data_IF_303735666536
#
_entry.id   IF_303735666536
#
_cell.length_a   1.000
_cell.length_b   1.000
_cell.length_c   1.000
_cell.angle_alpha   90.00
_cell.angle_beta   90.00
_cell.angle_gamma   90.00
#
_symmetry.space_group_name_H-M   'P 1'
#
loop_
_entity.id
_entity.type
_entity.pdbx_description
1 polymer ?
#
# COMPACT_ATOMS: atom_id res chain seq x y z
N UNK A 1 -13.62 -3.01 25.79
CA UNK A 1 -12.92 -2.91 25.18
C UNK A 1 -13.85 -2.76 24.02
N UNK A 2 -13.33 -1.25 23.53
CA UNK A 2 -13.84 -0.70 22.11
C UNK A 2 -12.98 -1.51 21.18
N UNK A 3 -13.58 -2.06 20.55
CA UNK A 3 -13.09 -2.93 18.97
C UNK A 3 -12.39 -2.39 17.95
N UNK A 4 -11.45 -1.77 18.43
CA UNK A 4 -10.02 -1.00 17.35
C UNK A 4 -9.71 -2.06 16.52
N UNK A 5 -10.27 -1.63 15.57
CA UNK A 5 -9.49 -1.56 13.63
C UNK A 5 -7.99 -1.72 13.62
N UNK A 6 -7.46 -2.81 13.34
CA UNK A 6 -6.03 -3.12 13.05
C UNK A 6 -5.50 -3.76 12.21
N UNK A 7 -4.88 -3.10 11.57
CA UNK A 7 -4.69 -3.82 9.86
C UNK A 7 -3.82 -3.05 9.21
N UNK A 8 -2.89 -3.93 8.33
CA UNK A 8 -1.37 -3.93 8.03
C UNK A 8 -1.19 -3.32 6.51
N UNK A 9 -0.14 -2.61 6.22
CA UNK A 9 -0.32 -1.94 4.62
C UNK A 9 1.36 -2.31 4.11
N UNK A 10 1.43 -3.25 3.56
CA UNK A 10 2.88 -3.48 2.92
C UNK A 10 2.42 -3.20 1.20
N UNK A 11 3.73 -2.60 1.04
CA UNK A 11 3.87 -2.05 -0.75
C UNK A 11 5.68 -2.32 -1.50
N UNK A 12 5.56 -2.42 -2.37
CA UNK A 12 6.89 -1.84 -3.30
C UNK A 12 7.19 -3.59 -3.28
N UNK A 13 7.28 -4.56 -3.08
CA UNK A 13 7.88 -5.68 -2.89
C UNK A 13 9.22 -5.94 -3.99
N UNK A 14 8.63 -5.90 -4.85
CA UNK A 14 9.66 -6.01 -5.95
C UNK A 14 10.54 -7.60 -5.76
N UNK A 15 9.79 -8.19 -5.80
CA UNK A 15 10.05 -9.70 -6.22
C UNK A 15 10.82 -10.13 -7.33
N UNK A 16 11.85 -10.84 -7.52
CA UNK A 16 12.22 -11.04 -8.26
C UNK A 16 12.35 -13.24 -8.27
N UNK A 17 12.82 -13.21 -9.73
CA UNK A 17 13.04 -14.94 -9.91
C UNK A 17 13.99 -15.36 -9.26
N UNK A 18 13.57 -16.35 -7.97
CA UNK A 18 14.73 -17.13 -7.30
C UNK A 18 16.37 -17.11 -7.95
N UNK A 19 17.75 -16.74 -7.09
CA UNK A 19 18.16 -16.84 -7.22
C UNK A 19 19.03 -14.98 -8.12
N UNK A 20 17.76 -14.23 -8.35
CA UNK A 20 18.17 -12.58 -8.54
C UNK A 20 18.21 -12.49 -7.74
N UNK A 21 18.75 -10.63 -7.70
CA UNK A 21 18.42 -9.82 -6.59
C UNK A 21 17.66 -8.19 -7.98
N UNK A 22 16.92 -7.48 -7.00
CA UNK A 22 16.65 -6.24 -7.57
C UNK A 22 17.14 -4.88 -6.82
N UNK A 23 18.26 -4.65 -7.77
CA UNK A 23 19.13 -3.26 -6.95
C UNK A 23 20.09 -3.72 -6.05
N UNK A 24 20.44 -5.09 -6.10
CA UNK A 24 21.03 -5.75 -5.40
C UNK A 24 21.21 -6.16 -3.74
N UNK A 25 19.42 -5.76 -3.90
CA UNK A 25 18.69 -6.25 -2.71
C UNK A 25 17.99 -7.55 -2.78
N UNK A 26 17.67 -9.09 -1.76
CA UNK A 26 17.51 -9.96 -1.77
C UNK A 26 15.87 -9.58 -1.53
N UNK A 27 14.94 -9.66 -2.60
CA UNK A 27 13.60 -8.87 -2.51
C UNK A 27 12.68 -9.94 -1.19
N UNK A 28 13.19 -11.41 -1.69
CA UNK A 28 12.39 -12.39 -0.54
C UNK A 28 12.77 -12.49 0.72
N UNK A 29 14.00 -12.71 1.11
CA UNK A 29 14.69 -12.39 2.46
C UNK A 29 14.18 -11.49 3.01
N UNK A 30 13.58 -10.05 2.64
CA UNK A 30 13.45 -8.71 3.03
C UNK A 30 11.93 -9.16 2.75
N UNK A 31 10.88 -10.12 2.07
CA UNK A 31 9.82 -10.36 2.43
C UNK A 31 9.39 -11.15 3.42
N UNK A 32 9.96 -12.37 3.19
CA UNK A 32 10.48 -13.09 4.48
C UNK A 32 10.51 -12.40 6.01
N UNK A 33 11.38 -11.66 5.76
CA UNK A 33 11.60 -10.76 7.36
C UNK A 33 9.99 -9.88 7.32
N UNK A 34 9.62 -9.27 6.72
CA UNK A 34 8.20 -8.98 6.65
C UNK A 34 7.03 -9.38 7.44
N UNK A 35 6.83 -10.63 6.94
CA UNK A 35 5.73 -11.65 6.78
C UNK A 35 5.97 -12.30 8.38
N UNK A 36 7.54 -12.55 8.49
CA UNK A 36 8.21 -12.88 10.61
C UNK A 36 7.74 -11.66 11.23
N UNK A 37 8.04 -10.39 10.88
CA UNK A 37 7.65 -9.15 12.12
C UNK A 37 5.82 -9.09 11.85
N UNK A 38 5.20 -9.22 10.88
CA UNK A 38 3.88 -9.32 10.86
C UNK A 38 3.30 -10.49 11.81
N UNK A 39 3.76 -11.82 11.76
CA UNK A 39 3.41 -12.81 12.57
C UNK A 39 3.50 -12.76 14.06
N UNK A 40 4.55 -12.00 14.09
CA UNK A 40 5.27 -11.83 15.53
C UNK A 40 4.63 -10.71 16.47
N UNK A 41 4.21 -9.80 15.76
CA UNK A 41 4.30 -8.31 16.46
C UNK A 41 2.70 -8.01 16.41
N UNK A 42 2.14 -8.45 15.17
CA UNK A 42 0.86 -7.88 14.89
C UNK A 42 -0.15 -9.17 14.24
N UNK A 43 -0.04 -10.50 14.88
CA UNK A 43 -0.83 -11.42 14.77
C UNK A 43 -2.42 -11.31 15.04
N UNK A 44 -2.83 -10.56 15.97
CA UNK A 44 -3.70 -9.53 16.06
C UNK A 44 -4.26 -8.27 15.14
N UNK A 45 -3.89 -8.22 14.11
CA UNK A 45 -3.95 -7.61 12.88
C UNK A 45 -5.59 -8.35 12.31
N UNK A 46 -6.36 -7.37 11.97
CA UNK A 46 -7.96 -8.22 11.46
C UNK A 46 -7.68 -8.40 10.35
N UNK A 47 -6.32 -8.19 9.28
CA UNK A 47 -6.28 -7.83 7.82
C UNK A 47 -4.45 -7.23 7.44
N UNK A 48 -4.13 -8.02 6.55
CA UNK A 48 -3.14 -7.17 5.90
C UNK A 48 -3.50 -6.63 4.53
N UNK A 49 -3.02 -5.89 3.55
CA UNK A 49 -3.03 -5.44 2.37
C UNK A 49 -1.57 -5.15 1.94
N UNK A 50 -1.45 -5.78 0.68
CA UNK A 50 -0.11 -5.48 -0.34
C UNK A 50 -0.56 -4.78 -1.35
N UNK A 51 -0.24 -3.45 -1.09
CA UNK A 51 -0.52 -2.09 -2.23
C UNK A 51 0.60 -2.00 -3.13
N UNK A 52 0.76 -2.97 -3.85
CA UNK A 52 1.16 -2.66 -5.24
C UNK A 52 3.04 -2.86 -5.17
N UNK A 53 3.32 -3.13 -7.04
CA UNK A 53 4.89 -3.58 -6.69
C UNK A 53 4.94 -4.84 -6.17
N UNK A 54 4.18 -5.68 -6.87
CA UNK A 54 4.56 -7.43 -6.11
C UNK A 54 5.50 -7.40 -6.84
N UNK A 55 5.76 -7.99 -8.27
CA UNK A 55 6.80 -8.37 -9.00
C UNK A 55 7.76 -6.94 -9.45
N UNK A 56 9.48 -7.21 -9.30
CA UNK A 56 9.42 -5.75 -10.37
C UNK A 56 9.24 -5.97 -11.67
N UNK A 57 9.15 -6.93 -12.53
CA UNK A 57 8.92 -6.92 -13.89
C UNK A 57 7.85 -8.00 -14.44
N UNK A 58 6.88 -8.36 -13.37
CA UNK A 58 5.27 -8.69 -13.30
C UNK A 58 5.18 -10.11 -13.92
N UNK A 59 6.64 -11.07 -13.58
CA UNK A 59 7.22 -12.15 -14.07
C UNK A 59 6.26 -13.09 -13.22
N UNK A 60 5.94 -14.15 -14.08
CA UNK A 60 5.30 -15.98 -13.50
C UNK A 60 5.85 -16.04 -12.00
N UNK A 61 6.97 -16.21 -12.66
CA UNK A 61 8.38 -16.98 -11.18
C UNK A 61 7.71 -16.16 -10.00
N UNK A 62 8.16 -14.41 -10.14
CA UNK A 62 8.08 -13.91 -8.94
C UNK A 62 6.94 -13.88 -8.32
N UNK A 63 5.71 -14.19 -8.94
CA UNK A 63 3.94 -14.15 -8.48
C UNK A 63 3.80 -15.72 -8.02
N UNK A 64 4.56 -16.79 -8.24
CA UNK A 64 4.72 -17.84 -7.60
C UNK A 64 5.26 -17.76 -6.40
N UNK A 65 6.67 -17.23 -5.92
CA UNK A 65 7.13 -16.98 -5.40
C UNK A 65 6.88 -15.90 -4.48
N UNK A 66 5.90 -14.89 -4.42
CA UNK A 66 5.26 -14.10 -3.70
C UNK A 66 3.95 -15.02 -2.95
N UNK A 67 3.35 -16.39 -3.96
CA UNK A 67 2.31 -16.71 -3.02
C UNK A 67 2.62 -17.55 -2.13
N UNK A 68 4.07 -17.95 -2.64
CA UNK A 68 4.60 -18.95 -1.73
C UNK A 68 4.99 -18.79 -0.59
N UNK A 69 5.50 -17.35 -0.31
CA UNK A 69 6.10 -16.22 0.65
C UNK A 69 4.68 -16.06 1.84
N UNK A 70 3.90 -15.18 1.01
CA UNK A 70 2.72 -14.86 1.79
C UNK A 70 1.83 -15.87 2.03
N UNK A 71 1.64 -17.04 1.86
CA UNK A 71 1.26 -18.51 2.36
C UNK A 71 1.14 -18.61 4.12
N UNK A 72 2.85 -18.03 4.55
CA UNK A 72 2.74 -17.97 5.60
C UNK A 72 2.60 -16.58 6.35
N UNK A 73 1.42 -15.29 5.68
CA UNK A 73 0.64 -14.89 6.55
C UNK A 73 -0.68 -15.35 7.28
N UNK A 74 -0.65 -15.38 8.50
CA UNK A 74 -1.41 -15.81 9.51
C UNK A 74 -2.97 -15.21 9.09
N UNK A 75 -2.87 -13.89 9.16
CA UNK A 75 -4.19 -12.87 8.76
C UNK A 75 -4.82 -12.81 7.34
N UNK A 76 -6.11 -12.98 7.03
CA UNK A 76 -6.51 -12.37 5.67
C UNK A 76 -5.92 -11.63 5.21
N UNK A 77 -5.57 -11.75 3.91
CA UNK A 77 -4.63 -10.84 3.18
C UNK A 77 -5.44 -10.38 1.93
N UNK A 78 -5.39 -9.15 1.96
CA UNK A 78 -6.16 -8.80 0.44
C UNK A 78 -4.43 -7.86 -0.59
N UNK A 79 -4.88 -8.25 -1.74
CA UNK A 79 -3.46 -7.87 -2.96
C UNK A 79 -4.20 -6.82 -3.86
N UNK A 80 -3.34 -5.68 -4.26
CA UNK A 80 -3.73 -4.94 -5.12
C UNK A 80 -2.49 -4.98 -6.30
N UNK A 81 -2.45 -4.30 -7.20
CA UNK A 81 -1.44 -4.01 -8.13
C UNK A 81 -0.61 -2.33 -8.15
N UNK A 82 0.82 -2.61 -8.33
CA UNK A 82 1.21 -1.33 -8.96
C UNK A 82 1.71 -1.05 -10.52
N UNK A 83 2.07 -0.24 -11.14
CA UNK A 83 2.92 0.18 -12.35
C UNK A 83 3.93 -1.25 -12.46
N UNK A 84 4.40 -1.85 -11.52
CA UNK A 84 5.87 -2.85 -12.03
C UNK A 84 4.84 -4.30 -12.02
N UNK A 85 3.41 -4.26 -12.10
CA UNK A 85 2.90 -5.69 -11.96
C UNK A 85 2.17 -5.93 -13.49
N UNK A 86 2.27 -6.79 -14.03
CA UNK A 86 1.42 -7.73 -15.35
C UNK A 86 0.21 -8.23 -14.42
N UNK A 87 -0.85 -7.29 -14.23
CA UNK A 87 -2.47 -8.14 -14.63
C UNK A 87 -2.76 -9.27 -14.74
N UNK A 88 -2.48 -9.88 -16.41
CA UNK A 88 -2.48 -10.76 -16.55
C UNK A 88 -1.69 -12.22 -16.29
N UNK A 89 -0.40 -11.97 -16.05
CA UNK A 89 0.13 -12.68 -15.48
C UNK A 89 0.01 -13.18 -13.78
N UNK A 90 -0.47 -12.01 -13.36
CA UNK A 90 -1.00 -11.77 -11.62
C UNK A 90 -2.42 -13.09 -11.71
N UNK A 91 -3.12 -12.66 -13.00
CA UNK A 91 -4.56 -13.53 -12.07
C UNK A 91 -4.05 -15.25 -12.93
N UNK A 92 -2.98 -15.13 -14.04
CA UNK A 92 -3.11 -16.87 -14.23
C UNK A 92 -2.32 -17.39 -13.13
N UNK A 93 -1.76 -16.65 -12.03
CA UNK A 93 -0.51 -17.25 -11.08
C UNK A 93 -2.00 -17.17 -9.90
N UNK A 94 -2.61 -16.20 -9.51
CA UNK A 94 -3.41 -16.10 -8.12
C UNK A 94 -4.74 -16.49 -8.62
N UNK A 95 -5.35 -16.53 -9.62
CA UNK A 95 -6.68 -16.72 -10.25
C UNK A 95 -7.53 -15.70 -10.73
N UNK A 96 -8.44 -15.83 -11.57
CA UNK A 96 -8.87 -14.46 -12.43
C UNK A 96 -10.54 -14.00 -11.72
N UNK A 97 -10.74 -15.11 -9.95
CA UNK A 97 -11.87 -14.10 -9.23
C UNK A 97 -10.85 -13.18 -8.74
N UNK A 98 -9.32 -12.85 -8.60
CA UNK A 98 -8.82 -11.86 -8.27
C UNK A 98 -9.86 -10.37 -8.53
N UNK A 99 -9.69 -10.93 -9.62
CA UNK A 99 -10.64 -9.26 -10.59
C UNK A 99 -12.13 -9.02 -10.29
N UNK A 100 -12.61 -7.85 -9.68
CA UNK A 100 -13.74 -7.31 -9.90
C UNK A 100 -14.68 -7.00 -10.99
N UNK A 101 -15.78 -6.95 -10.69
CA UNK A 101 -16.65 -6.67 -11.77
C UNK A 101 -16.10 -5.45 -12.99
N UNK A 102 -15.07 -4.75 -12.34
CA UNK A 102 -14.61 -3.44 -13.40
C UNK A 102 -13.18 -3.90 -14.12
N UNK A 103 -12.49 -5.32 -13.99
CA UNK A 103 -11.43 -5.81 -14.65
C UNK A 103 -10.17 -5.84 -13.73
N UNK A 104 -10.53 -5.15 -12.65
CA UNK A 104 -9.20 -4.37 -11.52
C UNK A 104 -9.13 -5.38 -10.36
N UNK A 105 -8.07 -5.44 -10.11
CA UNK A 105 -7.61 -6.03 -8.37
C UNK A 105 -7.93 -4.67 -7.65
N UNK A 106 -9.46 -4.46 -7.07
CA UNK A 106 -10.07 -3.84 -6.04
C UNK A 106 -10.66 -4.89 -5.06
N UNK A 107 -10.99 -4.14 -3.97
CA UNK A 107 -11.82 -4.92 -2.94
C UNK A 107 -12.36 -4.18 -2.18
N UNK A 108 -13.70 -4.16 -1.25
CA UNK A 108 -14.12 -3.66 0.01
C UNK A 108 -14.30 -4.60 0.83
N UNK A 109 -13.89 -3.96 2.28
CA UNK A 109 -13.33 -4.64 3.39
C UNK A 109 -13.85 -4.04 4.48
N UNK A 110 -15.23 -4.22 5.02
CA UNK A 110 -16.23 -4.30 5.93
C UNK A 110 -15.51 -4.64 7.44
N UNK A 111 -15.40 -3.57 8.28
CA UNK A 111 -14.68 -4.27 9.49
C UNK A 111 -14.71 -3.49 10.79
N UNK A 112 -15.38 -3.82 11.89
CA UNK A 112 -15.58 -3.11 13.50
C UNK A 112 -15.61 -1.61 12.83
N UNK A 113 -16.83 -1.54 11.88
CA UNK A 113 -17.37 -0.15 11.94
C UNK A 113 -17.20 0.27 10.96
N UNK A 114 -15.83 0.32 10.42
CA UNK A 114 -15.54 0.61 8.97
C UNK A 114 -15.08 0.14 7.96
N UNK A 115 -14.98 1.01 6.75
CA UNK A 115 -14.62 0.30 5.25
C UNK A 115 -13.79 0.70 4.87
N UNK A 116 -12.74 -0.42 4.57
CA UNK A 116 -11.72 -0.04 4.24
C UNK A 116 -11.95 -0.58 2.03
N UNK A 117 -11.33 0.27 1.49
CA UNK A 117 -11.49 0.72 0.22
C UNK A 117 -9.85 0.11 -0.69
N UNK A 118 -9.97 -0.92 -1.38
CA UNK A 118 -8.41 -0.77 -2.11
C UNK A 118 -8.49 -0.62 -3.82
N UNK A 119 -7.68 0.00 -4.23
CA UNK A 119 -8.20 0.04 -5.31
C UNK A 119 -6.63 0.09 -6.45
N UNK A 120 -7.03 -0.65 -7.32
CA UNK A 120 -6.01 -0.80 -7.96
C UNK A 120 -5.81 0.08 -9.31
N UNK A 121 -4.74 0.70 -9.09
CA UNK A 121 -4.34 1.97 -9.91
C UNK A 121 -3.54 1.81 -10.96
N UNK A 122 -3.08 0.73 -10.89
CA UNK A 122 -2.08 0.16 -12.25
C UNK A 122 -2.35 0.37 -13.80
N UNK A 123 -2.27 0.70 -14.60
CA UNK A 123 -2.37 0.79 -16.08
C UNK A 123 -1.25 -0.33 -17.24
N UNK A 124 -1.88 -1.16 -17.66
CA UNK A 124 -0.88 -1.31 -18.28
C UNK A 124 0.06 -0.48 -19.31
N UNK A 125 1.88 -0.62 -19.54
CA UNK A 125 2.68 0.18 -20.04
C UNK A 125 2.76 1.50 -19.32
N UNK A 126 2.31 2.11 -18.22
CA UNK A 126 2.37 3.21 -17.50
C UNK A 126 3.47 3.00 -16.18
N UNK A 127 3.83 4.11 -16.25
CA UNK A 127 4.28 4.44 -14.52
C UNK A 127 3.10 4.83 -14.08
N UNK A 128 2.67 5.94 -14.51
CA UNK A 128 1.89 6.85 -13.35
C UNK A 128 0.51 6.32 -12.93
N UNK A 129 -0.46 5.97 -12.05
CA UNK A 129 -1.56 5.49 -11.92
C UNK A 129 -2.97 6.22 -12.79
N UNK A 130 -4.08 5.09 -12.73
CA UNK A 130 -4.49 5.48 -13.62
C UNK A 130 -5.87 5.37 -13.01
N UNK A 131 -7.24 5.74 -12.54
CA UNK A 131 -8.23 5.31 -12.42
C UNK A 131 -9.12 5.59 -13.07
N UNK A 132 -10.23 4.46 -13.91
CA UNK A 132 -11.15 4.68 -14.67
C UNK A 132 -12.22 5.15 -14.90
N UNK A 133 -12.81 5.81 -15.15
CA UNK A 133 -14.04 6.18 -15.42
C UNK A 133 -15.11 5.37 -14.51
N UNK A 134 -15.13 3.67 -14.91
CA UNK A 134 -15.97 2.36 -14.50
C UNK A 134 -15.42 2.60 -12.71
N UNK A 135 -14.05 2.62 -12.49
CA UNK A 135 -13.61 2.75 -11.16
C UNK A 135 -14.10 3.81 -10.28
N UNK A 136 -13.92 4.94 -10.76
CA UNK A 136 -14.59 5.99 -10.08
C UNK A 136 -16.45 6.04 -10.14
N UNK A 137 -17.23 5.28 -10.94
CA UNK A 137 -18.53 5.21 -10.87
C UNK A 137 -18.32 3.59 -9.50
N UNK A 138 -17.54 2.80 -9.59
CA UNK A 138 -17.66 2.18 -8.82
C UNK A 138 -17.30 2.03 -7.41
N UNK A 139 -16.06 3.20 -7.10
CA UNK A 139 -16.00 3.61 -6.27
C UNK A 139 -17.25 4.37 -5.78
N UNK A 140 -17.69 5.59 -6.14
CA UNK A 140 -19.04 6.75 -5.75
C UNK A 140 -19.89 5.71 -4.98
N UNK A 141 -20.02 4.66 -5.77
CA UNK A 141 -21.65 3.58 -5.26
C UNK A 141 -20.84 2.60 -3.83
N UNK A 142 -19.46 2.73 -3.85
CA UNK A 142 -19.06 2.03 -2.32
C UNK A 142 -18.67 2.86 -1.22
N UNK A 143 -18.46 4.64 -1.55
CA UNK A 143 -18.78 4.94 -0.49
C UNK A 143 -19.41 5.42 -0.29
N UNK A 144 -20.91 5.33 -1.31
CA UNK A 144 -22.11 5.62 -1.07
C UNK A 144 -23.40 4.35 0.14
N UNK A 145 -22.54 3.59 -0.48
CA UNK A 145 -23.11 2.54 0.91
C UNK A 145 -22.76 2.43 2.38
N UNK A 146 -21.36 3.00 2.17
CA UNK A 146 -20.53 3.30 3.74
C UNK A 146 -21.20 4.62 4.39
N UNK A 147 -22.15 5.51 4.06
CA UNK A 147 -22.39 6.60 4.46
C UNK A 147 -22.47 6.86 5.34
N UNK A 148 -22.54 5.57 6.36
CA UNK A 148 -22.73 5.95 8.08
C UNK A 148 -21.45 5.41 8.29
N UNK A 149 -20.71 5.27 7.94
CA UNK A 149 -19.37 5.05 8.50
C UNK A 149 -18.03 5.53 7.99
N UNK A 150 -16.72 5.06 9.01
CA UNK A 150 -15.47 5.73 8.35
C UNK A 150 -15.18 5.00 7.42
N UNK A 151 -14.31 5.34 6.57
CA UNK A 151 -13.74 4.88 5.48
C UNK A 151 -12.01 5.70 4.84
N UNK A 152 -11.57 4.53 4.92
CA UNK A 152 -9.89 4.42 4.62
C UNK A 152 -9.93 4.19 2.66
N UNK A 153 -9.02 4.29 2.51
CA UNK A 153 -8.82 3.92 0.68
C UNK A 153 -7.52 3.55 0.68
N UNK A 154 -7.21 2.64 0.14
CA UNK A 154 -5.94 1.99 0.14
C UNK A 154 -5.30 1.96 -1.33
N UNK A 155 -4.49 2.06 -1.99
CA UNK A 155 -4.28 2.58 -3.54
C UNK A 155 -2.32 2.10 -3.42
N UNK A 156 -1.53 2.08 -4.73
CA UNK A 156 -0.67 1.69 -5.30
C UNK A 156 -0.39 2.85 -5.30
N UNK A 157 -0.28 4.15 -6.29
CA UNK A 157 0.25 5.55 -6.17
C UNK A 157 -0.72 6.29 -6.02
N UNK A 158 0.16 7.49 -5.23
CA UNK A 158 -0.01 8.61 -4.60
C UNK A 158 -1.23 9.60 -5.34
N UNK A 159 -1.85 10.48 -4.77
CA UNK A 159 -2.33 11.46 -5.49
C UNK A 159 -1.72 12.96 -5.50
N UNK A 160 -1.69 13.27 -4.37
CA UNK A 160 -0.98 14.65 -3.95
C UNK A 160 0.54 14.32 -4.57
N UNK A 161 1.07 15.35 -4.81
CA UNK A 161 2.44 16.50 -5.11
C UNK A 161 3.02 15.81 -3.74
N UNK A 162 4.36 15.48 -3.90
CA UNK A 162 5.50 15.62 -2.58
C UNK A 162 6.39 16.85 -2.55
N UNK A 163 6.28 17.35 -4.13
CA UNK A 163 7.16 18.54 -4.02
C UNK A 163 8.41 18.03 -4.95
N UNK A 164 8.75 16.65 -5.18
CA UNK A 164 10.02 16.04 -5.59
C UNK A 164 9.49 15.09 -7.19
N UNK A 165 10.98 14.66 -7.65
CA UNK A 165 10.61 14.30 -9.24
C UNK A 165 9.49 12.95 -9.39
N UNK A 166 9.56 12.27 -8.44
CA UNK A 166 8.66 11.23 -8.61
C UNK A 166 7.07 12.07 -8.65
N UNK A 167 6.59 13.07 -8.48
CA UNK A 167 5.68 14.07 -8.91
C UNK A 167 4.94 13.41 -10.27
N UNK A 168 5.98 13.26 -11.06
CA UNK A 168 5.52 13.11 -13.12
C UNK A 168 4.83 11.67 -12.62
N UNK A 169 4.76 10.92 -12.03
CA UNK A 169 4.42 9.69 -12.04
C UNK A 169 3.17 8.83 -10.97
N UNK A 170 2.47 10.03 -9.72
CA UNK A 170 1.53 10.01 -9.34
C UNK A 170 0.03 9.77 -9.92
N UNK A 171 -0.87 9.40 -9.77
CA UNK A 171 -2.41 9.51 -9.78
C UNK A 171 -2.10 10.50 -11.44
N UNK A 172 -2.27 10.16 -12.55
CA UNK A 172 -2.19 10.98 -14.37
C UNK A 172 -3.45 12.14 -14.08
N UNK A 173 -4.65 11.60 -13.91
CA UNK A 173 -5.26 13.04 -13.16
C UNK A 173 -6.38 12.82 -12.20
N UNK A 174 -6.23 13.37 -10.96
CA UNK A 174 -6.74 12.78 -9.97
C UNK A 174 -7.80 13.49 -9.44
N UNK A 175 -7.95 14.87 -9.95
CA UNK A 175 -9.58 15.33 -10.14
C UNK A 175 -10.69 14.59 -9.72
N UNK A 176 -11.16 13.60 -10.78
CA UNK A 176 -12.17 12.56 -10.33
C UNK A 176 -12.37 11.94 -9.26
N UNK A 177 -10.86 11.37 -8.78
CA UNK A 177 -10.77 10.93 -7.39
C UNK A 177 -10.96 11.16 -6.32
N UNK A 178 -10.28 12.77 -6.00
CA UNK A 178 -10.50 13.95 -4.89
C UNK A 178 -11.94 13.96 -4.97
N UNK A 179 -13.10 13.92 -6.13
CA UNK A 179 -14.11 14.82 -6.00
C UNK A 179 -14.98 13.27 -5.77
N UNK A 180 -14.41 11.92 -6.20
CA UNK A 180 -15.15 10.86 -5.38
C UNK A 180 -15.24 10.46 -4.03
N UNK A 181 -14.18 11.62 -3.68
CA UNK A 181 -13.75 11.09 -2.20
C UNK A 181 -14.74 12.15 -0.79
N UNK A 182 -14.83 13.24 -1.92
CA UNK A 182 -15.56 14.45 -0.96
C UNK A 182 -16.97 14.26 -1.11
N UNK A 183 -17.36 12.96 -1.53
CA UNK A 183 -18.80 12.66 -1.89
C UNK A 183 -19.02 11.71 -0.16
N UNK A 184 -18.18 11.64 0.56
CA UNK A 184 -18.16 11.01 1.86
C UNK A 184 -18.04 11.96 2.26
N UNK A 185 -18.49 11.92 3.50
CA UNK A 185 -18.52 12.97 4.62
C UNK A 185 -17.29 12.58 5.43
N UNK A 186 -17.03 11.03 5.81
CA UNK A 186 -15.61 10.87 6.76
C UNK A 186 -14.63 9.53 6.00
N UNK A 187 -14.02 10.35 5.07
CA UNK A 187 -12.84 10.07 4.70
C UNK A 187 -11.18 9.89 6.07
N UNK A 188 -11.41 8.84 6.54
CA UNK A 188 -10.22 9.12 7.58
C UNK A 188 -8.83 9.07 7.32
N UNK A 189 -8.26 8.10 6.12
CA UNK A 189 -7.15 8.40 5.18
C UNK A 189 -7.21 7.75 4.25
N UNK A 190 -5.94 8.21 3.42
CA UNK A 190 -5.64 7.42 1.86
C UNK A 190 -4.17 7.15 1.95
N UNK A 191 -4.20 5.57 1.81
CA UNK A 191 -2.76 5.18 1.82
C UNK A 191 -2.63 4.93 0.92
N UNK A 192 -0.93 5.13 0.29
CA UNK A 192 0.25 4.67 -1.23
C UNK A 192 1.10 4.31 -0.63
N UNK A 193 1.93 3.77 -1.59
CA UNK A 193 3.25 3.23 -1.86
C UNK A 193 4.00 4.15 -2.85
N UNK A 194 4.43 3.49 -4.01
CA UNK A 194 4.70 3.47 -5.26
C UNK A 194 5.91 4.91 -4.89
N UNK A 195 6.57 5.60 -4.11
CA UNK A 195 7.38 6.58 -3.96
C UNK A 195 8.35 6.23 -3.27
N UNK A 196 8.35 5.21 -2.71
CA UNK A 196 9.45 4.62 -1.67
C UNK A 196 9.77 6.03 -0.71
N UNK A 197 9.05 6.81 -0.06
CA UNK A 197 9.19 7.39 0.55
C UNK A 197 7.55 7.78 1.73
N UNK A 198 8.41 8.08 3.00
CA UNK A 198 6.98 8.04 3.93
C UNK A 198 6.92 9.58 3.83
N UNK A 199 5.75 9.43 3.62
CA UNK A 199 5.01 11.33 4.31
C UNK A 199 4.09 11.46 4.10
N UNK A 200 3.10 12.79 4.86
CA UNK A 200 1.90 12.94 5.19
C UNK A 200 1.26 14.61 4.83
N UNK A 201 0.55 14.19 3.93
CA UNK A 201 -0.18 15.35 3.40
C UNK A 201 -1.79 15.73 4.14
N UNK A 202 -2.01 16.88 3.82
CA UNK A 202 -3.86 17.17 3.78
C UNK A 202 -3.87 17.64 2.49
N UNK A 203 -4.32 17.17 1.38
CA UNK A 203 -4.54 17.20 0.23
C UNK A 203 -6.06 17.69 -0.21
N UNK A 204 -6.52 18.98 -0.76
CA UNK A 204 -8.35 18.76 -0.91
C UNK A 204 -8.85 19.25 0.55
N UNK A 205 -8.41 18.87 1.70
CA UNK A 205 -8.83 18.91 2.75
C UNK A 205 -8.78 17.01 3.22
N UNK A 206 -8.20 16.16 2.65
CA UNK A 206 -8.25 14.99 3.02
C UNK A 206 -6.43 14.43 3.51
N UNK A 207 -6.66 13.55 4.41
CA UNK A 207 -5.70 13.18 4.90
C UNK A 207 -4.77 11.86 3.61
N UNK A 208 -3.73 12.37 3.41
CA UNK A 208 -3.09 11.16 2.72
C UNK A 208 -1.29 10.68 3.30
N UNK A 209 -1.08 9.60 3.26
CA UNK A 209 0.37 9.13 3.60
C UNK A 209 0.72 7.74 2.72
N UNK A 210 2.05 8.23 2.32
CA UNK A 210 2.52 7.30 2.07
C UNK A 210 4.01 6.37 2.14
N UNK A 211 3.82 5.14 2.26
CA UNK A 211 4.74 4.19 3.03
C UNK A 211 6.42 4.17 2.00
N UNK A 212 7.42 4.05 2.66
CA UNK A 212 8.70 3.99 1.95
C UNK A 212 8.40 1.98 1.59
N UNK A 213 7.98 1.29 1.74
CA UNK A 213 6.94 0.18 1.41
C UNK A 213 8.78 -0.87 1.41
N UNK A 214 8.56 -2.34 1.38
CA UNK A 214 9.68 -3.43 1.64
C UNK A 214 10.61 -3.38 0.67
N UNK A 215 11.01 -2.72 -0.79
CA UNK A 215 12.36 -2.79 -1.72
C UNK A 215 13.00 -1.76 -1.01
N UNK A 216 13.64 -0.55 -1.60
CA UNK A 216 14.60 0.33 -1.51
C UNK A 216 13.52 1.18 -0.91
N UNK A 217 14.51 2.19 -0.19
CA UNK A 217 13.79 3.80 0.18
C UNK A 217 14.59 4.93 -0.80
N UNK A 218 14.28 5.96 -0.56
CA UNK A 218 14.78 7.32 -1.61
C UNK A 218 14.80 8.35 -0.91
N UNK A 219 16.15 9.12 -1.01
CA UNK A 219 16.70 9.90 -0.27
C UNK A 219 15.67 10.99 -0.78
N UNK A 220 15.39 12.41 0.19
CA UNK A 220 15.11 13.50 -0.24
C UNK A 220 16.06 14.43 0.04
N UNK A 221 15.33 15.60 -0.80
CA UNK A 221 16.00 16.61 -0.72
C UNK A 221 15.38 18.20 -0.85
N UNK A 222 14.75 18.86 0.12
CA UNK A 222 13.91 19.93 0.12
C UNK A 222 14.22 21.16 -0.47
N UNK A 223 15.35 21.27 -0.09
CA UNK A 223 15.85 22.73 -1.06
C UNK A 223 16.31 22.54 -2.28
N UNK A 224 16.05 21.01 -2.92
CA UNK A 224 16.65 20.92 -4.61
C UNK A 224 15.75 19.88 -5.09
N UNK A 225 14.37 19.94 -4.90
CA UNK A 225 13.02 19.09 -5.36
C UNK A 225 13.61 18.31 -6.72
N UNK A 226 14.14 18.99 -7.68
CA UNK A 226 14.57 18.88 -8.82
C UNK A 226 15.43 18.07 -9.39
N UNK A 227 16.90 17.73 -8.00
CA UNK A 227 17.89 17.04 -7.98
C UNK A 227 17.73 15.37 -7.93
N UNK A 228 18.34 14.62 -9.27
CA UNK A 228 18.08 13.15 -8.67
C UNK A 228 18.45 12.76 -7.60
N UNK A 229 17.55 11.48 -7.00
CA UNK A 229 17.09 11.19 -5.77
C UNK A 229 18.36 9.94 -5.78
N UNK A 230 18.68 9.34 -4.61
CA UNK A 230 19.43 8.20 -4.72
C UNK A 230 18.19 7.08 -3.71
N UNK A 231 18.60 6.09 -4.27
CA UNK A 231 17.84 4.54 -3.70
C UNK A 231 18.90 4.15 -2.44
N UNK A 232 18.22 4.09 -1.67
CA UNK A 232 19.07 3.75 0.07
C UNK A 232 18.43 2.06 -0.04
N UNK A 233 19.31 1.60 1.15
CA UNK A 233 18.95 0.10 1.43
C UNK A 233 17.93 0.09 2.25
N UNK A 234 17.30 1.32 2.95
CA UNK A 234 16.02 1.39 3.71
C UNK A 234 15.99 0.19 4.64
N UNK A 235 15.53 0.43 6.06
CA UNK A 235 15.22 -0.72 6.97
C UNK A 235 14.06 -1.81 6.51
N UNK A 236 13.08 -1.39 5.28
CA UNK A 236 11.88 -2.34 4.72
C UNK A 236 10.97 -1.69 5.95
N UNK A 237 9.93 -1.25 5.72
CA UNK A 237 9.09 -0.08 6.58
C UNK A 237 7.53 -1.16 5.59
N UNK A 238 6.19 -1.55 6.99
CA UNK A 238 5.15 -1.65 6.68
C UNK A 238 4.96 -0.38 7.57
N UNK A 239 3.06 0.36 7.42
CA UNK A 239 2.09 0.67 7.93
C UNK A 239 1.55 0.06 8.80
N UNK A 240 1.62 0.14 10.20
CA UNK A 240 0.21 -0.11 10.85
C UNK A 240 -0.77 0.69 11.27
N UNK A 241 -1.75 0.56 10.72
CA UNK A 241 -3.30 1.14 10.80
C UNK A 241 -4.34 0.91 11.86
N UNK A 242 -4.69 1.74 12.92
CA UNK A 242 -5.49 1.99 14.23
C UNK A 242 -6.59 2.60 13.75
N UNK A 243 -8.07 2.13 13.89
CA UNK A 243 -8.82 2.89 13.95
C UNK A 243 -9.69 2.70 14.84
N UNK A 244 -10.16 3.76 16.01
CA UNK A 244 -10.84 4.23 16.92
C UNK A 244 -12.16 4.97 16.10
N UNK A 245 -13.40 4.78 16.98
CA UNK A 245 -14.81 6.00 16.69
C UNK A 245 -13.91 7.46 16.54
N UNK A 246 -13.14 7.75 17.07
CA UNK A 246 -12.48 8.94 17.28
C UNK A 246 -11.01 9.90 16.55
N UNK A 247 -10.30 8.30 16.06
CA UNK A 247 -9.16 8.45 15.43
C UNK A 247 -8.53 7.52 14.30
N UNK A 248 -8.31 7.69 13.46
CA UNK A 248 -6.80 6.76 12.79
C UNK A 248 -5.59 7.34 12.66
N UNK A 249 -5.01 6.46 13.36
CA UNK A 249 -3.25 6.30 13.39
C UNK A 249 -2.53 5.23 12.63
N UNK A 250 -1.66 5.89 11.64
CA UNK A 250 -1.03 5.63 11.21
C UNK A 250 0.44 5.58 11.52
N UNK A 251 0.78 4.13 11.86
CA UNK A 251 2.27 4.13 12.66
C UNK A 251 3.32 3.19 11.68
N UNK A 252 4.39 3.67 11.43
CA UNK A 252 5.35 2.74 10.41
C UNK A 252 6.52 1.99 10.98
N UNK A 253 6.17 0.49 10.86
CA UNK A 253 7.26 -0.47 11.17
C UNK A 253 8.23 -0.49 10.22
N UNK A 254 9.30 -0.59 10.60
CA UNK A 254 10.65 -0.61 9.74
C UNK A 254 11.36 -2.27 10.83
N UNK A 255 10.46 -3.52 9.52
CA UNK A 255 11.01 -4.73 9.83
C UNK A 255 12.48 -5.06 9.46
N UNK A 256 13.32 -4.31 9.00
CA UNK A 256 14.66 -4.45 9.38
C UNK A 256 15.39 -3.85 9.86
N UNK A 257 15.00 -3.41 10.95
CA UNK A 257 15.61 -2.30 11.74
C UNK A 257 16.80 -2.71 12.21
N UNK A 258 18.02 -2.20 12.34
CA UNK A 258 19.50 -2.28 12.82
C UNK A 258 19.49 -1.73 14.42
N UNK A 259 18.53 -0.96 15.18
CA UNK A 259 18.60 0.01 15.94
C UNK A 259 18.72 -1.11 17.27
N UNK A 260 19.71 -0.46 17.94
CA UNK A 260 20.28 -0.88 19.62
C UNK A 260 19.30 -0.56 20.73
N UNK A 261 18.84 -1.59 21.29
CA UNK A 261 17.80 -1.25 22.78
C UNK A 261 18.49 0.15 23.49
N UNK A 262 18.91 0.75 23.92
CA UNK A 262 19.05 1.72 25.11
C UNK A 262 18.36 2.02 26.08
N UNK A 263 16.90 1.50 26.08
CA UNK A 263 16.31 1.94 27.56
C UNK A 263 14.79 1.18 27.32
N UNK A 264 14.51 0.42 28.43
CA UNK A 264 13.11 0.26 28.33
C UNK A 264 12.15 0.88 29.54
N UNK A 265 11.01 1.47 28.91
CA UNK A 265 9.89 2.14 29.74
C UNK A 265 9.26 1.04 30.07
N UNK A 266 8.53 1.10 31.39
CA UNK A 266 7.42 -0.13 31.38
C UNK A 266 6.03 0.91 31.26
N UNK A 267 4.83 0.45 30.56
CA UNK A 267 4.08 1.05 30.94
C UNK A 267 3.61 1.20 32.20
N UNK A 268 3.04 2.15 32.97
CA UNK A 268 2.45 2.51 34.23
C UNK A 268 1.27 1.90 34.09
#
# INVERSE_FOLDING_TARGET
>A
MTDTLKFVVMSDLHLVREGETSMSLDTAARLEAAVACLNDRYADADFVIIAGDLADEGEAEAYERLKTITAGIRVPTYITLGNHDDRPTYLNVFGAHHADETGKINHVIDVKGYRVIVLDSSEPGRVDGVLTAHQMTWLTSRLAEAADRPVIVVLHHNANALHIAADTIKIHDDAPFIAALKTHGDIRQVIAGHVHLTSTAIYHGLPFTTLAGGHYSVSFNADQPKTPFKSLTGPGQMAVVLGTPHATTVLFEDFLDGNTVIGLHNPD
#
